data_IF_919858850052
#
_entry.id   IF_919858850052
#
_cell.length_a   1.000
_cell.length_b   1.000
_cell.length_c   1.000
_cell.angle_alpha   90.00
_cell.angle_beta   90.00
_cell.angle_gamma   90.00
#
_symmetry.space_group_name_H-M   'P 1'
#
loop_
_entity.id
_entity.type
_entity.pdbx_description
1 polymer ?
#
# COMPACT_ATOMS: atom_id res chain seq x y z
N UNK A 1 17.99 -5.93 -4.47
CA UNK A 1 16.39 -5.60 -4.41
C UNK A 1 16.64 -5.09 -2.98
N UNK A 2 16.29 -3.56 -2.61
CA UNK A 2 16.01 -2.50 -1.68
C UNK A 2 14.45 -2.96 -0.83
N UNK A 3 14.48 -3.74 -0.57
CA UNK A 3 12.92 -3.76 0.32
C UNK A 3 12.07 -2.82 0.91
N UNK A 4 10.83 -2.18 0.79
CA UNK A 4 10.28 -1.38 1.10
C UNK A 4 10.08 -1.34 2.56
N UNK A 5 10.10 -0.37 3.60
CA UNK A 5 9.18 -0.23 4.57
C UNK A 5 7.93 -0.39 5.16
N UNK A 6 7.50 -1.36 5.06
CA UNK A 6 6.03 -1.50 5.29
C UNK A 6 6.09 -1.26 7.73
N UNK A 7 5.44 -0.03 7.72
CA UNK A 7 5.34 0.02 9.26
C UNK A 7 4.28 0.00 10.03
N UNK A 8 3.42 -0.44 9.41
CA UNK A 8 2.51 -0.75 10.09
C UNK A 8 1.45 -2.02 9.17
N UNK A 9 0.52 -2.97 10.22
CA UNK A 9 -0.16 -3.69 9.16
C UNK A 9 -1.27 -4.21 10.23
N UNK A 10 -2.09 -4.50 9.80
CA UNK A 10 -3.32 -5.16 11.03
C UNK A 10 -4.77 -5.60 10.22
N UNK A 11 -5.02 -6.53 10.83
CA UNK A 11 -6.28 -7.06 10.03
C UNK A 11 -7.42 -6.82 11.43
N UNK A 12 -8.35 -5.87 10.79
CA UNK A 12 -9.92 -5.51 11.84
C UNK A 12 -10.87 -6.71 10.82
N UNK A 13 -12.21 -6.95 11.37
CA UNK A 13 -12.77 -8.06 10.70
C UNK A 13 -13.19 -8.19 9.27
N UNK A 14 -13.02 -7.12 8.70
CA UNK A 14 -13.78 -7.03 7.76
C UNK A 14 -12.59 -6.61 6.52
N UNK A 15 -11.25 -5.88 7.09
CA UNK A 15 -10.22 -5.40 6.20
C UNK A 15 -9.12 -5.81 6.72
N UNK A 16 -8.51 -5.39 5.85
CA UNK A 16 -6.83 -5.07 6.14
C UNK A 16 -6.28 -4.10 6.15
N UNK A 17 -5.49 -3.55 6.97
CA UNK A 17 -4.71 -2.29 6.82
C UNK A 17 -3.27 -1.94 6.48
N UNK A 18 -2.55 -1.21 5.60
CA UNK A 18 -1.12 -1.49 5.16
C UNK A 18 -0.63 0.20 5.47
N UNK A 19 0.63 0.40 5.96
CA UNK A 19 0.99 1.92 6.30
C UNK A 19 2.43 1.68 5.13
N UNK A 20 2.75 2.55 4.45
CA UNK A 20 4.22 2.38 3.87
C UNK A 20 4.73 3.68 4.05
N UNK A 21 6.18 3.81 3.03
CA UNK A 21 7.07 5.04 2.75
C UNK A 21 6.23 5.77 1.51
N UNK A 22 6.03 6.84 1.47
CA UNK A 22 5.43 7.08 0.00
C UNK A 22 6.46 7.07 -0.76
N UNK A 23 6.89 6.39 -1.96
CA UNK A 23 7.85 6.45 -2.74
C UNK A 23 7.38 5.44 -4.41
N UNK A 24 8.40 5.81 -4.98
CA UNK A 24 7.10 5.54 -6.63
C UNK A 24 7.30 4.41 -6.72
N UNK A 25 8.17 3.08 -5.72
CA UNK A 25 8.44 1.64 -6.29
C UNK A 25 7.44 0.53 -4.83
N UNK A 26 6.23 1.58 -3.98
CA UNK A 26 5.50 0.81 -3.83
C UNK A 26 4.80 0.70 -4.79
N UNK A 27 3.99 2.23 -5.36
CA UNK A 27 3.23 2.03 -6.51
C UNK A 27 3.25 0.88 -7.54
N UNK A 28 4.57 0.82 -8.11
CA UNK A 28 4.66 0.01 -8.91
C UNK A 28 4.57 -1.89 -8.20
N UNK A 29 4.99 -1.95 -7.41
CA UNK A 29 4.52 -3.06 -6.51
C UNK A 29 3.12 -3.37 -6.42
N UNK A 30 2.55 -2.27 -6.04
CA UNK A 30 1.21 -2.56 -5.56
C UNK A 30 0.63 -2.89 -6.64
N UNK A 31 0.69 -1.73 -7.84
CA UNK A 31 0.07 -2.47 -8.98
C UNK A 31 0.07 -3.40 -9.64
N UNK A 32 1.32 -4.11 -9.26
CA UNK A 32 1.95 -5.23 -9.93
C UNK A 32 1.16 -6.36 -9.15
N UNK A 33 0.54 -6.52 -7.82
CA UNK A 33 0.23 -7.18 -6.52
C UNK A 33 -1.26 -7.10 -7.25
N UNK A 34 -1.83 -6.07 -7.42
CA UNK A 34 -3.74 -6.01 -7.80
C UNK A 34 -3.85 -6.58 -9.30
N UNK A 35 -2.89 -6.29 -9.95
CA UNK A 35 -2.82 -7.54 -11.12
C UNK A 35 -3.40 -9.08 -11.00
N UNK A 36 -1.94 -9.32 -10.34
CA UNK A 36 -1.72 -10.79 -10.02
C UNK A 36 -3.05 -11.39 -8.88
N UNK A 37 -3.17 -11.10 -7.91
CA UNK A 37 -4.15 -11.19 -7.09
C UNK A 37 -5.62 -11.14 -7.02
N UNK A 38 -5.92 -9.30 -8.07
CA UNK A 38 -7.30 -9.44 -8.11
C UNK A 38 -7.79 -8.77 -9.54
N UNK A 39 -6.41 -9.21 -10.54
CA UNK A 39 -7.28 -8.83 -12.13
C UNK A 39 -7.24 -7.27 -11.86
N UNK A 40 -7.12 -6.64 -11.09
CA UNK A 40 -6.89 -4.93 -11.69
C UNK A 40 -6.15 -4.59 -12.11
N UNK A 41 -6.53 -3.69 -13.20
CA UNK A 41 -5.78 -2.78 -14.40
C UNK A 41 -5.58 -1.38 -13.34
N UNK A 42 -5.04 -1.24 -12.69
CA UNK A 42 -4.25 0.64 -11.95
C UNK A 42 -3.77 1.30 -12.82
N UNK A 43 -3.84 1.87 -13.86
CA UNK A 43 -3.11 2.46 -14.69
C UNK A 43 -2.05 3.60 -13.89
N UNK A 44 -0.53 2.91 -14.19
CA UNK A 44 0.41 3.85 -13.38
C UNK A 44 0.36 5.16 -14.16
N UNK A 45 0.24 6.56 -13.86
CA UNK A 45 0.37 7.56 -14.60
C UNK A 45 1.72 7.85 -15.38
N UNK A 46 2.32 6.62 -15.52
CA UNK A 46 4.12 6.64 -16.16
C UNK A 46 4.32 6.17 -17.12
N UNK A 47 3.28 6.53 -18.49
CA UNK A 47 3.40 5.70 -19.55
C UNK A 47 3.30 7.56 -20.38
N UNK A 48 4.50 8.05 -20.31
CA UNK A 48 4.84 8.95 -21.33
C UNK A 48 5.25 10.81 -20.84
N UNK A 49 6.94 10.75 -20.86
CA UNK A 49 7.31 11.86 -20.95
C UNK A 49 7.45 12.63 -19.90
N UNK A 50 8.53 13.01 -19.47
CA UNK A 50 9.04 13.95 -18.60
C UNK A 50 8.51 15.22 -17.73
N UNK A 51 7.70 14.55 -17.39
CA UNK A 51 6.68 15.23 -16.09
C UNK A 51 6.79 14.18 -15.03
N UNK A 52 7.59 14.74 -14.20
CA UNK A 52 7.98 14.38 -12.45
C UNK A 52 6.64 14.41 -12.51
N UNK A 53 5.60 13.79 -11.72
CA UNK A 53 4.60 14.36 -10.99
C UNK A 53 5.21 14.83 -9.43
N UNK A 54 4.20 15.78 -9.31
CA UNK A 54 4.77 16.66 -8.77
C UNK A 54 4.13 16.33 -7.38
N UNK A 55 5.00 15.66 -6.29
CA UNK A 55 3.98 14.81 -5.20
C UNK A 55 3.14 16.02 -4.29
N UNK A 56 3.55 17.38 -4.45
CA UNK A 56 3.37 18.79 -3.81
C UNK A 56 1.97 18.97 -4.38
N UNK A 57 0.64 19.16 -3.40
CA UNK A 57 0.70 20.09 -2.59
C UNK A 57 -0.54 19.36 -1.47
N UNK A 58 0.25 18.91 -0.45
CA UNK A 58 -0.29 18.68 1.16
C UNK A 58 -1.78 18.27 1.19
N UNK A 59 -2.05 17.20 0.03
CA UNK A 59 -3.31 16.63 0.49
C UNK A 59 -3.52 15.77 1.07
N UNK A 60 -4.29 15.12 1.57
CA UNK A 60 -5.05 13.73 1.74
C UNK A 60 -5.77 13.68 1.26
N UNK A 61 -5.21 12.95 -0.33
CA UNK A 61 -5.94 12.54 -1.14
C UNK A 61 -6.82 10.74 -1.15
N UNK A 62 -7.85 10.72 -0.90
CA UNK A 62 -8.13 9.33 -0.83
C UNK A 62 -8.76 9.26 -2.30
N UNK A 63 -8.44 7.69 -2.70
CA UNK A 63 -8.64 6.74 -4.07
C UNK A 63 -9.26 5.54 -3.54
N UNK A 64 -10.28 5.63 -4.20
CA UNK A 64 -11.29 4.11 -3.87
C UNK A 64 -11.31 3.07 -5.29
N UNK A 65 -11.07 2.20 -4.90
CA UNK A 65 -11.93 0.88 -6.60
C UNK A 65 -12.69 0.44 -5.07
N UNK A 66 -13.77 -0.17 -5.81
CA UNK A 66 -15.29 -0.64 -5.26
C UNK A 66 -15.56 -1.40 -6.46
N UNK A 67 -15.46 -2.97 -6.25
CA UNK A 67 -16.35 -3.75 -6.93
C UNK A 67 -17.22 -4.80 -5.59
N UNK A 68 -17.74 -5.15 -6.56
CA UNK A 68 -19.04 -6.45 -5.57
C UNK A 68 -18.83 -6.84 -4.37
N UNK A 69 -17.38 -7.81 -4.12
CA UNK A 69 -16.58 -8.57 -3.22
C UNK A 69 -15.38 -7.66 -3.01
N UNK A 70 -14.65 -6.74 -3.58
CA UNK A 70 -13.63 -5.93 -3.30
C UNK A 70 -13.74 -4.27 -3.35
N UNK A 71 -12.81 -3.80 -1.57
CA UNK A 71 -12.50 -2.39 -1.91
C UNK A 71 -11.45 -2.37 -1.42
N UNK A 72 -10.53 -1.23 -2.31
CA UNK A 72 -9.40 -0.97 -1.60
C UNK A 72 -9.64 0.50 -1.67
N UNK A 73 -8.88 1.23 -0.73
CA UNK A 73 -8.56 2.34 -0.08
C UNK A 73 -7.53 3.08 -0.24
N UNK A 74 -6.56 3.77 -0.66
CA UNK A 74 -5.44 4.32 -0.73
C UNK A 74 -5.77 6.05 0.22
N UNK A 75 -5.25 6.20 1.06
CA UNK A 75 -5.03 7.59 1.59
C UNK A 75 -3.39 7.89 1.29
N UNK A 76 -3.50 8.98 0.49
CA UNK A 76 -2.24 9.53 0.72
C UNK A 76 -1.89 11.20 1.40
N UNK A 77 -1.22 10.34 2.35
CA UNK A 77 -0.42 11.25 3.45
C UNK A 77 0.85 11.93 2.69
N UNK A 78 1.67 12.47 3.30
CA UNK A 78 2.73 13.63 3.27
C UNK A 78 3.37 12.97 3.19
N UNK A 79 3.96 12.07 3.49
CA UNK A 79 5.29 10.79 4.11
C UNK A 79 5.33 9.43 4.13
N UNK A 80 3.52 9.17 3.83
CA UNK A 80 3.30 7.97 4.23
C UNK A 80 2.01 7.67 3.08
N UNK A 81 1.67 6.44 2.88
CA UNK A 81 0.85 5.45 2.05
C UNK A 81 -0.26 4.89 3.10
N UNK A 82 -1.36 5.24 3.26
CA UNK A 82 -2.20 4.47 4.17
C UNK A 82 -3.24 3.30 3.30
N UNK A 83 -3.32 2.24 2.91
CA UNK A 83 -3.93 1.40 1.96
C UNK A 83 -4.48 0.41 2.98
N UNK A 84 -6.10 0.37 2.88
CA UNK A 84 -7.14 -0.15 3.60
C UNK A 84 -7.97 -1.42 2.46
N UNK A 85 -7.45 -2.83 2.71
CA UNK A 85 -8.48 -3.58 1.59
C UNK A 85 -9.84 -4.62 2.50
N UNK A 86 -10.48 -4.36 1.78
CA UNK A 86 -11.61 -5.12 2.09
C UNK A 86 -11.98 -6.31 1.41
N UNK A 87 -11.83 -7.19 1.83
CA UNK A 87 -12.54 -8.53 1.17
C UNK A 87 -12.19 -9.67 1.44
N UNK A 88 -13.05 -10.69 1.01
CA UNK A 88 -12.87 -12.39 1.73
C UNK A 88 -11.10 -12.40 2.35
N UNK A 89 -11.40 -13.36 3.93
CA UNK A 89 -10.66 -13.48 4.25
C UNK A 89 -9.31 -14.41 3.08
N UNK A 90 -9.71 -15.47 2.38
CA UNK A 90 -9.05 -15.90 1.83
C UNK A 90 -7.86 -15.15 0.62
N UNK A 91 -8.47 -14.07 0.14
CA UNK A 91 -8.01 -13.15 -0.98
C UNK A 91 -7.15 -12.28 -0.29
N UNK A 92 -7.58 -11.93 1.06
CA UNK A 92 -6.27 -11.01 1.96
C UNK A 92 -4.95 -12.10 2.63
N UNK A 93 -5.84 -12.84 2.69
CA UNK A 93 -4.08 -13.84 2.61
C UNK A 93 -3.23 -13.70 1.98
N UNK A 94 -3.77 -14.30 0.91
CA UNK A 94 -2.81 -14.19 -0.77
C UNK A 94 -2.56 -13.37 -0.99
N UNK A 95 -2.95 -11.71 -1.14
CA UNK A 95 -2.31 -10.65 -1.13
C UNK A 95 -1.22 -10.40 -0.19
N UNK A 96 -1.16 -10.69 1.40
CA UNK A 96 -0.28 -10.30 2.67
C UNK A 96 0.69 -11.35 2.01
N UNK A 97 0.41 -12.66 1.77
CA UNK A 97 1.74 -13.86 1.15
C UNK A 97 2.54 -13.02 0.36
N UNK A 98 1.82 -12.59 -0.92
CA UNK A 98 2.52 -12.07 -1.97
C UNK A 98 3.23 -10.34 -1.56
N UNK A 99 2.61 -9.48 -0.85
CA UNK A 99 3.14 -8.73 -0.09
C UNK A 99 4.99 -8.81 0.44
N UNK A 100 4.65 -9.64 1.26
CA UNK A 100 5.77 -10.20 2.30
C UNK A 100 7.39 -10.26 1.23
N UNK A 101 7.13 -10.67 0.33
CA UNK A 101 8.13 -10.86 -1.03
C UNK A 101 8.85 -9.66 -0.99
N UNK A 102 8.38 -8.55 -0.94
CA UNK A 102 8.34 -7.15 -1.34
C UNK A 102 8.78 -6.20 0.07
N UNK A 103 8.12 -6.29 1.01
CA UNK A 103 8.52 -5.11 2.07
C UNK A 103 8.62 -5.99 3.25
N UNK A 104 9.74 -4.94 3.98
CA UNK A 104 10.42 -5.19 5.38
C UNK A 104 9.74 -4.43 6.37
N UNK A 105 9.20 -5.33 7.16
CA UNK A 105 9.10 -4.43 8.46
C UNK A 105 10.25 -3.86 9.48
N UNK A 106 10.30 -2.54 9.75
CA UNK A 106 11.41 -1.90 10.31
C UNK A 106 10.92 -2.39 12.05
N UNK A 107 12.29 -3.12 12.64
CA UNK A 107 12.03 -3.86 13.99
C UNK A 107 11.88 -1.72 14.65
N UNK A 108 11.02 -2.25 15.07
CA UNK A 108 10.52 -0.90 16.16
C UNK A 108 11.92 -0.74 17.34
N UNK A 109 12.72 0.13 17.45
CA UNK A 109 13.57 0.30 18.13
C UNK A 109 12.65 1.50 18.96
N UNK A 110 12.14 0.90 19.87
CA UNK A 110 11.26 1.68 21.21
C UNK A 110 12.36 1.53 21.94
N UNK A 111 13.25 2.10 22.16
CA UNK A 111 14.46 3.07 23.32
C UNK A 111 13.18 3.16 24.14
N UNK A 112 13.34 2.15 25.61
CA UNK A 112 12.42 2.23 26.57
C UNK A 112 13.37 2.93 27.39
N UNK A 113 13.01 4.42 27.31
CA UNK A 113 13.72 5.02 28.56
C UNK A 113 13.03 4.64 29.88
N UNK A 114 14.02 3.97 30.54
CA UNK A 114 14.09 3.84 31.99
C UNK A 114 14.22 4.62 32.95
N UNK A 115 12.88 5.10 33.13
CA UNK A 115 12.90 6.15 34.02
C UNK A 115 13.34 5.44 35.36
#
# INVERSE_FOLDING_TARGET
>A
MVKLKLYGIGNEDNFSYYLFDKKQEIFDILIKLFLLEFDIYWLSHSSNENKRINIEKYTDVHKSYVSEKLRIDFFYGKERIYLTLNCPLNLRMKFNEALFKYVVMPKNKFKIKKK
#
